data_IF_666462192217
#
_entry.id   IF_666462192217
#
_cell.length_a   1.000
_cell.length_b   1.000
_cell.length_c   1.000
_cell.angle_alpha   90.00
_cell.angle_beta   90.00
_cell.angle_gamma   90.00
#
_symmetry.space_group_name_H-M   'P 1'
#
loop_
_entity.id
_entity.type
_entity.pdbx_description
1 polymer ?
#
# COMPACT_ATOMS: atom_id res chain seq x y z
N UNK A 1 -1.23 12.15 -18.41
CA UNK A 1 -0.65 11.65 -19.00
C UNK A 1 -0.97 10.15 -19.32
N UNK A 2 -0.34 9.85 -20.90
CA UNK A 2 -1.05 8.73 -21.39
C UNK A 2 0.23 7.95 -20.60
N UNK A 3 -0.35 6.51 -19.99
CA UNK A 3 0.71 5.93 -19.35
C UNK A 3 1.15 4.88 -21.06
N UNK A 4 2.52 5.07 -21.21
CA UNK A 4 3.22 4.29 -22.77
C UNK A 4 3.55 2.53 -21.25
N UNK A 5 3.21 1.94 -21.76
CA UNK A 5 3.32 0.54 -21.29
C UNK A 5 4.58 0.01 -22.42
N UNK A 6 5.51 -0.35 -22.46
CA UNK A 6 6.49 -0.94 -23.51
C UNK A 6 7.19 -2.63 -22.87
N UNK A 7 7.02 -2.71 -22.05
CA UNK A 7 7.39 -3.76 -21.69
C UNK A 7 6.58 -4.98 -21.50
N UNK A 8 7.23 -5.88 -22.24
CA UNK A 8 6.49 -7.34 -22.99
C UNK A 8 5.80 -8.15 -22.40
N UNK A 9 6.49 -8.39 -20.93
CA UNK A 9 5.78 -9.14 -19.97
C UNK A 9 4.60 -8.48 -19.53
N UNK A 10 4.57 -7.13 -19.17
CA UNK A 10 3.06 -6.44 -18.62
C UNK A 10 2.32 -6.40 -20.23
N UNK A 11 2.59 -6.65 -21.35
CA UNK A 11 1.59 -6.60 -22.22
C UNK A 11 1.25 -8.26 -22.51
N UNK A 12 1.90 -9.15 -22.26
CA UNK A 12 1.15 -10.65 -22.13
C UNK A 12 0.63 -10.94 -21.34
N UNK A 13 0.95 -10.31 -20.17
CA UNK A 13 0.20 -10.21 -19.09
C UNK A 13 -1.30 -9.43 -19.32
N UNK A 14 -1.22 -8.49 -19.37
CA UNK A 14 -2.31 -7.52 -19.70
C UNK A 14 -3.25 -8.07 -20.92
N UNK A 15 -2.67 -9.02 -21.95
CA UNK A 15 -3.45 -9.45 -22.90
C UNK A 15 -4.30 -10.54 -22.01
N UNK A 16 -3.95 -11.72 -21.09
CA UNK A 16 -4.00 -12.57 -20.61
C UNK A 16 -5.38 -12.14 -19.37
N UNK A 17 -4.99 -11.32 -19.16
CA UNK A 17 -6.21 -10.91 -18.19
C UNK A 17 -7.38 -10.28 -18.89
N UNK A 18 -7.11 -9.70 -19.75
CA UNK A 18 -8.13 -9.00 -20.58
C UNK A 18 -8.95 -9.98 -21.21
N UNK A 19 -8.36 -10.93 -21.56
CA UNK A 19 -9.42 -12.25 -22.15
C UNK A 19 -9.97 -12.81 -20.88
N UNK A 20 -9.64 -12.91 -19.74
CA UNK A 20 -10.30 -13.69 -18.95
C UNK A 20 -11.20 -12.95 -18.09
N UNK A 21 -11.32 -11.68 -18.41
CA UNK A 21 -12.01 -10.50 -17.47
C UNK A 21 -12.90 -9.80 -18.40
N UNK A 22 -12.73 -10.30 -19.64
CA UNK A 22 -13.48 -9.77 -20.93
C UNK A 22 -13.47 -8.33 -20.58
N UNK A 23 -12.29 -7.85 -20.50
CA UNK A 23 -12.05 -6.25 -20.33
C UNK A 23 -12.04 -5.63 -21.94
N UNK A 24 -12.24 -4.54 -22.48
CA UNK A 24 -12.54 -3.73 -23.46
C UNK A 24 -11.29 -3.37 -24.04
N UNK A 25 -9.84 -3.43 -23.32
CA UNK A 25 -8.68 -3.04 -23.48
C UNK A 25 -7.33 -2.87 -22.67
N UNK A 26 -6.66 -3.23 -23.19
CA UNK A 26 -4.83 -3.67 -22.04
C UNK A 26 -4.89 -3.02 -21.52
N UNK A 27 -5.00 -1.31 -21.56
CA UNK A 27 -5.43 -0.12 -20.34
C UNK A 27 -6.21 -0.23 -19.45
N UNK A 28 -7.36 -1.06 -19.63
CA UNK A 28 -8.18 -1.36 -18.47
C UNK A 28 -7.79 -2.12 -18.22
N UNK A 29 -7.71 -3.66 -18.73
CA UNK A 29 -6.82 -4.34 -17.42
C UNK A 29 -5.52 -4.45 -16.86
N UNK A 30 -4.59 -3.37 -17.22
CA UNK A 30 -3.91 -2.74 -16.68
C UNK A 30 -3.97 -1.81 -15.49
N UNK A 31 -5.60 -0.53 -15.65
CA UNK A 31 -5.84 -0.45 -14.32
C UNK A 31 -6.91 -1.42 -13.36
N UNK A 32 -6.91 -2.18 -14.22
CA UNK A 32 -8.19 -3.45 -13.34
C UNK A 32 -7.08 -3.67 -12.31
N UNK A 33 -5.92 -4.40 -12.71
CA UNK A 33 -4.96 -4.94 -12.06
C UNK A 33 -4.07 -4.04 -10.69
N UNK A 34 -3.54 -2.57 -11.44
CA UNK A 34 -3.33 -1.67 -10.75
C UNK A 34 -4.56 -1.50 -9.30
N UNK A 35 -6.01 -1.13 -9.93
CA UNK A 35 -6.71 -1.02 -8.66
C UNK A 35 -7.11 -2.55 -7.41
N UNK A 36 -6.93 -3.26 -8.20
CA UNK A 36 -7.32 -4.69 -7.29
C UNK A 36 -6.10 -4.50 -6.58
N UNK A 37 -4.82 -4.74 -6.93
CA UNK A 37 -3.32 -4.21 -5.85
C UNK A 37 -3.36 -2.90 -4.81
N UNK A 38 -4.08 -2.10 -5.60
CA UNK A 38 -4.01 -0.68 -4.76
C UNK A 38 -5.43 -1.29 -3.26
N UNK A 39 -6.30 -2.04 -3.57
CA UNK A 39 -6.95 -2.51 -2.46
C UNK A 39 -6.78 -3.34 -1.56
N UNK A 40 -5.92 -4.24 -2.31
CA UNK A 40 -5.63 -5.32 -1.63
C UNK A 40 -4.03 -4.74 -0.27
N UNK A 41 -3.48 -3.72 -0.89
CA UNK A 41 -2.45 -3.41 0.08
C UNK A 41 -3.17 -1.92 0.95
N UNK A 42 -4.55 -1.46 0.46
CA UNK A 42 -4.93 -0.67 1.88
C UNK A 42 -6.12 -1.45 2.53
N UNK A 43 -6.35 -2.53 1.68
CA UNK A 43 -6.91 -3.41 3.09
C UNK A 43 -6.16 -3.71 4.31
N UNK A 44 -4.91 -4.73 3.94
CA UNK A 44 -4.14 -5.26 4.49
C UNK A 44 -3.28 -3.93 5.22
N UNK A 45 -3.82 -2.74 4.99
CA UNK A 45 -2.92 -1.36 6.02
C UNK A 45 -4.37 -1.46 6.83
N UNK A 46 -5.40 -1.31 6.57
CA UNK A 46 -6.60 -0.84 7.59
C UNK A 46 -6.52 -2.28 8.50
N UNK A 47 -6.16 -3.21 7.93
CA UNK A 47 -6.38 -4.15 9.13
C UNK A 47 -5.23 -4.36 9.98
N UNK A 48 -3.95 -3.67 9.71
CA UNK A 48 -2.95 -3.47 10.50
C UNK A 48 -3.49 -2.33 11.36
N UNK A 49 -3.56 -1.11 11.21
CA UNK A 49 -4.11 -0.48 11.45
C UNK A 49 -4.83 -0.52 12.77
N UNK A 50 -6.09 -1.37 12.39
CA UNK A 50 -7.10 -1.90 13.46
C UNK A 50 -6.41 -2.68 14.47
N UNK A 51 -5.45 -3.16 13.98
CA UNK A 51 -4.95 -4.68 15.45
C UNK A 51 -4.01 -3.81 16.27
N UNK A 52 -3.21 -2.64 15.46
CA UNK A 52 -2.38 -1.78 16.60
C UNK A 52 -3.49 -0.87 17.28
N UNK A 53 -4.79 0.00 16.49
CA UNK A 53 -5.19 -0.01 17.52
C UNK A 53 -6.24 -0.01 18.57
N UNK A 54 -6.84 -1.55 18.08
CA UNK A 54 -7.27 -2.45 19.26
C UNK A 54 -6.58 -3.06 20.32
N UNK A 55 -5.68 -3.56 19.42
CA UNK A 55 -4.74 -4.92 20.54
C UNK A 55 -3.38 -4.31 21.17
N UNK A 56 -2.65 -3.26 19.98
CA UNK A 56 -1.47 -2.26 20.98
C UNK A 56 -1.12 -1.20 21.62
N UNK A 57 -2.03 -0.19 21.09
CA UNK A 57 -2.30 1.30 21.69
C UNK A 57 -2.73 0.80 22.78
N UNK A 58 -4.05 0.13 23.37
CA UNK A 58 -4.49 0.36 24.57
C UNK A 58 -3.36 -0.23 25.67
N UNK A 59 -2.03 -1.17 25.35
CA UNK A 59 -1.06 -1.33 25.96
C UNK A 59 0.11 -0.02 26.56
N UNK A 60 -0.23 0.88 25.71
CA UNK A 60 0.47 2.06 25.78
C UNK A 60 0.22 2.66 27.11
N UNK A 61 0.81 3.57 27.79
CA UNK A 61 0.67 4.44 28.78
C UNK A 61 -0.19 4.97 28.83
N UNK A 62 -0.48 5.92 27.47
CA UNK A 62 -1.54 6.74 27.20
C UNK A 62 -1.99 6.48 26.10
N UNK A 63 -2.39 5.32 25.57
CA UNK A 63 -3.56 4.66 24.62
C UNK A 63 -2.94 4.94 23.56
N UNK A 64 -2.12 5.80 22.91
CA UNK A 64 -1.93 6.52 21.58
C UNK A 64 -0.31 5.96 20.83
N UNK A 65 -0.73 6.10 19.52
CA UNK A 65 0.85 5.71 18.56
C UNK A 65 1.77 6.43 18.94
N UNK A 66 3.15 5.96 19.35
CA UNK A 66 4.27 6.70 19.73
C UNK A 66 4.51 8.08 18.02
N UNK A 67 5.01 9.46 18.39
CA UNK A 67 5.07 10.22 17.58
C UNK A 67 6.49 10.01 17.16
N UNK A 68 6.78 10.23 16.25
CA UNK A 68 8.09 10.66 15.43
C UNK A 68 8.95 11.38 16.67
N UNK A 69 8.73 12.28 16.96
CA UNK A 69 9.71 13.07 18.11
C UNK A 69 9.76 12.17 19.82
N UNK A 70 8.38 11.42 19.96
CA UNK A 70 8.93 10.48 20.91
C UNK A 70 9.79 8.96 20.52
N UNK A 71 10.06 8.02 18.99
CA UNK A 71 10.86 7.70 19.26
C UNK A 71 11.66 8.23 18.85
N UNK A 72 12.11 9.34 18.17
CA UNK A 72 14.06 10.05 18.33
C UNK A 72 14.02 10.16 19.36
N UNK A 73 13.30 10.71 20.60
CA UNK A 73 13.64 10.46 21.86
C UNK A 73 13.98 9.44 22.57
N UNK A 74 13.15 8.15 22.78
CA UNK A 74 13.40 7.58 23.04
C UNK A 74 14.82 6.43 22.49
N UNK A 75 14.82 6.50 21.16
CA UNK A 75 15.64 5.67 20.60
C UNK A 75 17.15 6.64 20.53
N UNK A 76 17.55 8.12 21.23
CA UNK A 76 18.36 8.71 21.13
C UNK A 76 19.44 8.94 19.88
N UNK A 77 18.37 8.99 18.44
CA UNK A 77 18.35 9.58 17.42
C UNK A 77 18.44 11.19 17.09
N UNK A 78 19.15 11.93 16.26
CA UNK A 78 19.35 13.27 15.96
C UNK A 78 18.20 13.45 15.39
N UNK A 79 17.22 14.85 15.67
CA UNK A 79 16.04 14.97 15.09
C UNK A 79 16.00 14.84 13.64
N UNK A 80 15.49 14.14 13.15
CA UNK A 80 14.69 14.42 11.94
C UNK A 80 15.89 13.00 11.19
N UNK A 81 16.89 12.03 12.02
CA UNK A 81 17.44 11.31 11.38
C UNK A 81 16.78 10.40 10.49
N UNK A 82 15.30 10.42 10.55
CA UNK A 82 14.29 9.18 9.60
C UNK A 82 13.55 9.84 8.57
N UNK A 83 14.39 10.83 7.59
CA UNK A 83 14.08 11.33 6.74
C UNK A 83 14.08 10.57 5.49
#
# INVERSE_FOLDING_TARGET
>A
MPLTVEDEEVIRLADDLMQRLHLPSRIDAIRYALQAQINLTQSRTEDLLNVMATEVWPLLNDGHPITKQDREQILDYDPGAGA
#
